data_IF_864301357371
#
_entry.id   IF_864301357371
#
_cell.length_a   1.000
_cell.length_b   1.000
_cell.length_c   1.000
_cell.angle_alpha   90.00
_cell.angle_beta   90.00
_cell.angle_gamma   90.00
#
_symmetry.space_group_name_H-M   'P 1'
#
loop_
_entity.id
_entity.type
_entity.pdbx_description
1 polymer ?
#
# COMPACT_ATOMS: atom_id res chain seq x y z
N UNK A 1 0.43 -2.44 15.18
CA UNK A 1 0.94 -0.93 16.21
C UNK A 1 1.16 -1.82 17.41
N UNK A 2 0.17 -2.48 17.89
CA UNK A 2 -0.77 -2.88 19.34
C UNK A 2 0.34 -3.90 19.26
N UNK A 3 0.10 -4.82 18.62
CA UNK A 3 0.80 -6.37 18.41
C UNK A 3 2.22 -6.56 18.44
N UNK A 4 3.00 -5.63 17.89
CA UNK A 4 4.07 -5.20 17.90
C UNK A 4 4.35 -3.84 18.17
N UNK A 5 4.63 -3.91 19.95
CA UNK A 5 4.87 -2.80 20.67
C UNK A 5 6.24 -2.16 20.76
N UNK A 6 7.42 -2.98 20.21
CA UNK A 6 8.53 -2.67 19.72
C UNK A 6 8.89 -2.06 18.27
N UNK A 7 8.21 -2.29 17.22
CA UNK A 7 8.08 -1.67 16.05
C UNK A 7 7.64 -0.21 15.72
N UNK A 8 8.33 0.91 14.97
CA UNK A 8 7.99 2.17 15.08
C UNK A 8 6.93 1.91 13.67
N UNK A 9 6.30 2.44 13.74
CA UNK A 9 5.22 2.85 11.98
C UNK A 9 5.18 4.23 12.23
N UNK A 10 5.72 4.11 10.33
CA UNK A 10 4.70 5.30 10.08
C UNK A 10 3.93 5.35 9.14
N UNK A 11 2.74 6.04 9.14
CA UNK A 11 1.32 5.82 7.98
C UNK A 11 1.98 7.40 7.62
N UNK A 12 1.18 7.13 6.22
CA UNK A 12 1.03 8.48 5.75
C UNK A 12 -0.28 8.12 4.39
N UNK A 13 -0.96 9.28 4.14
CA UNK A 13 -1.86 9.31 3.56
C UNK A 13 -1.61 11.16 2.63
N UNK A 14 -2.46 10.79 1.47
CA UNK A 14 -2.44 12.28 0.41
C UNK A 14 -3.44 13.02 0.91
N UNK A 15 -4.58 12.85 1.94
CA UNK A 15 -6.01 13.23 1.67
C UNK A 15 -5.73 13.39 3.75
N UNK A 16 -6.02 15.08 3.21
CA UNK A 16 -5.85 15.86 5.00
C UNK A 16 -7.03 15.19 5.63
N UNK A 17 -7.87 14.94 5.47
CA UNK A 17 -8.87 14.32 6.15
C UNK A 17 -8.68 12.91 6.76
N UNK A 18 -7.60 12.29 5.79
CA UNK A 18 -7.72 10.58 6.20
C UNK A 18 -6.30 10.82 7.43
N UNK A 19 -5.47 11.67 7.08
CA UNK A 19 -4.35 11.84 7.65
C UNK A 19 -5.15 12.48 9.49
N UNK A 20 -6.14 13.36 9.52
CA UNK A 20 -6.83 13.83 11.02
C UNK A 20 -7.72 12.71 11.33
N UNK A 21 -8.14 11.87 10.74
CA UNK A 21 -8.46 10.44 11.15
C UNK A 21 -7.77 9.58 11.93
N UNK A 22 -6.48 9.33 11.00
CA UNK A 22 -5.79 8.52 11.47
C UNK A 22 -5.23 8.85 12.69
N UNK A 23 -4.53 9.78 12.94
CA UNK A 23 -4.38 10.82 14.00
C UNK A 23 -4.99 10.78 15.24
N UNK A 24 -6.42 10.83 15.11
CA UNK A 24 -7.59 10.76 16.51
C UNK A 24 -7.74 8.99 16.49
N UNK A 25 -7.39 8.53 15.76
CA UNK A 25 -7.37 6.79 16.27
C UNK A 25 -6.58 6.43 16.53
N UNK A 26 -4.78 7.04 16.51
CA UNK A 26 -3.67 6.93 16.95
C UNK A 26 -3.67 7.16 18.66
N UNK A 27 -4.30 8.78 18.75
CA UNK A 27 -4.54 8.74 19.89
C UNK A 27 -5.31 8.56 20.79
N UNK A 28 -6.97 7.86 20.18
CA UNK A 28 -7.54 6.72 20.89
C UNK A 28 -7.21 5.57 21.44
N UNK A 29 -6.85 5.49 20.54
CA UNK A 29 -6.03 3.68 20.73
C UNK A 29 -4.75 3.86 21.40
N UNK A 30 -4.14 5.02 22.10
CA UNK A 30 -2.72 5.12 22.75
C UNK A 30 -1.64 4.64 22.29
N UNK A 31 -1.59 4.30 20.74
CA UNK A 31 -0.20 4.22 19.93
C UNK A 31 0.98 5.12 19.91
N UNK A 32 1.44 5.32 20.70
CA UNK A 32 2.87 5.75 20.56
C UNK A 32 3.86 5.75 19.77
N UNK A 33 4.01 4.38 19.46
CA UNK A 33 4.68 3.59 18.11
C UNK A 33 4.37 4.22 16.86
N UNK A 34 3.41 5.43 16.74
CA UNK A 34 2.91 5.07 15.25
C UNK A 34 2.73 6.77 15.32
N UNK A 35 3.34 7.53 14.22
CA UNK A 35 3.89 8.70 13.51
C UNK A 35 2.71 9.07 12.35
N UNK A 36 1.99 9.61 11.93
CA UNK A 36 0.89 9.76 11.09
C UNK A 36 1.42 11.55 10.09
N UNK A 37 1.57 11.35 8.84
CA UNK A 37 1.95 12.46 7.89
C UNK A 37 1.08 12.21 6.81
N UNK A 38 0.73 13.71 6.32
CA UNK A 38 0.47 13.54 5.36
C UNK A 38 1.44 13.56 4.10
N UNK A 39 1.17 12.76 3.12
CA UNK A 39 2.67 13.02 2.30
C UNK A 39 1.51 12.56 0.52
N UNK A 40 2.18 12.79 -0.15
CA UNK A 40 1.87 11.97 -1.33
C UNK A 40 2.58 11.02 -1.76
N UNK A 41 2.29 9.50 -1.19
CA UNK A 41 3.11 8.16 -1.25
C UNK A 41 4.53 8.81 -0.29
N UNK A 42 5.88 8.76 -1.01
CA UNK A 42 6.97 9.01 -0.10
C UNK A 42 7.64 10.09 -0.27
N UNK A 43 6.70 11.37 -0.40
CA UNK A 43 7.14 12.82 -0.91
C UNK A 43 7.28 13.37 0.78
N UNK A 44 7.09 13.06 1.89
CA UNK A 44 7.38 13.54 2.97
C UNK A 44 8.56 12.52 3.94
N UNK A 45 8.43 11.20 3.23
CA UNK A 45 9.72 10.56 4.25
C UNK A 45 10.93 10.94 3.87
N UNK A 46 11.64 11.75 3.11
CA UNK A 46 12.76 12.45 2.94
C UNK A 46 13.81 10.74 2.76
N UNK A 47 15.07 10.34 3.61
CA UNK A 47 15.78 9.44 3.40
C UNK A 47 15.31 8.28 4.30
N UNK A 48 13.97 8.16 5.18
CA UNK A 48 13.48 7.15 6.06
C UNK A 48 13.71 5.91 5.16
N UNK A 49 13.97 4.79 5.95
CA UNK A 49 14.28 3.52 5.33
C UNK A 49 13.42 2.74 6.35
N UNK A 50 13.00 1.52 5.63
CA UNK A 50 11.86 0.64 6.39
C UNK A 50 12.10 -0.76 6.42
N UNK A 51 12.25 -1.62 7.12
CA UNK A 51 12.00 -3.10 7.12
C UNK A 51 10.71 -3.82 6.38
N UNK A 52 9.80 -3.24 6.55
CA UNK A 52 8.41 -3.79 5.56
C UNK A 52 7.73 -2.17 5.20
N UNK A 53 7.61 -2.13 4.31
CA UNK A 53 6.44 -1.17 3.82
C UNK A 53 5.38 -1.92 2.75
N UNK A 54 4.09 -1.88 3.31
CA UNK A 54 2.71 -1.95 2.89
C UNK A 54 1.89 -1.18 2.67
N UNK A 55 1.09 -1.44 2.06
CA UNK A 55 -0.14 -0.58 1.08
C UNK A 55 -1.08 -1.14 1.01
N UNK A 56 -2.14 -0.19 0.93
CA UNK A 56 -3.30 -1.02 0.46
C UNK A 56 -4.06 0.57 -1.09
N UNK A 57 -3.34 0.58 -2.25
CA UNK A 57 -3.71 1.86 -2.87
C UNK A 57 -4.92 1.50 -3.88
N UNK A 58 -5.16 2.27 -4.25
CA UNK A 58 -6.18 2.46 -5.12
C UNK A 58 -5.60 1.14 -6.92
N UNK A 59 -6.96 0.99 -6.63
CA UNK A 59 -6.24 -0.44 -7.44
C UNK A 59 -7.55 -0.70 -8.86
N UNK A 60 -8.71 0.23 -8.70
CA UNK A 60 -9.43 0.39 -9.81
C UNK A 60 -9.38 0.68 -11.18
N UNK A 61 -9.53 0.10 -12.13
CA UNK A 61 -9.66 0.85 -13.51
C UNK A 61 -10.36 1.95 -13.88
N UNK A 62 -10.42 3.08 -14.78
CA UNK A 62 -11.05 3.82 -14.80
C UNK A 62 -12.37 3.60 -15.47
N UNK A 63 -12.39 2.64 -16.07
CA UNK A 63 -13.47 2.33 -17.18
C UNK A 63 -14.41 1.13 -16.10
N UNK A 64 -14.13 0.40 -15.14
CA UNK A 64 -14.76 -0.88 -14.10
C UNK A 64 -15.82 -0.12 -13.71
N UNK A 65 -16.79 -1.06 -14.54
CA UNK A 65 -18.53 -0.98 -14.05
C UNK A 65 -18.47 -1.04 -12.11
N UNK A 66 -18.18 -1.81 -11.69
CA UNK A 66 -17.68 -1.21 -10.23
C UNK A 66 -17.80 0.01 -9.77
N UNK A 67 -16.99 0.70 -10.10
CA UNK A 67 -17.32 2.05 -9.57
C UNK A 67 -18.72 2.61 -9.33
N UNK A 68 -19.55 2.03 -10.09
CA UNK A 68 -20.95 2.34 -10.23
C UNK A 68 -22.01 1.67 -9.04
N UNK A 69 -21.53 0.80 -8.78
CA UNK A 69 -21.90 -0.72 -7.52
C UNK A 69 -21.44 -0.51 -6.61
N UNK A 70 -22.57 -0.81 -5.63
CA UNK A 70 -21.90 -0.87 -4.17
C UNK A 70 -21.49 0.41 -3.08
N UNK A 71 -21.42 0.43 -1.86
CA UNK A 71 -20.80 1.40 -1.05
C UNK A 71 -19.79 2.36 -1.60
N UNK A 72 -18.86 2.11 -2.97
CA UNK A 72 -17.74 2.45 -2.86
C UNK A 72 -18.27 3.51 -4.18
N UNK A 73 -19.22 3.96 -4.56
CA UNK A 73 -19.84 4.86 -5.21
C UNK A 73 -19.67 6.51 -4.07
N UNK A 74 -19.53 6.31 -2.79
CA UNK A 74 -19.51 7.04 -1.88
C UNK A 74 -18.00 7.59 -1.22
N UNK A 75 -17.27 6.85 -2.15
CA UNK A 75 -16.01 7.01 -1.91
C UNK A 75 -15.07 7.95 -2.38
N UNK A 76 -13.77 8.76 -2.90
CA UNK A 76 -13.56 9.74 -3.87
C UNK A 76 -12.84 9.07 -4.80
N UNK A 77 -13.19 9.36 -5.91
CA UNK A 77 -12.46 8.42 -7.44
C UNK A 77 -10.79 8.14 -7.00
N UNK A 78 -10.37 9.33 -6.14
CA UNK A 78 -8.90 9.47 -6.05
C UNK A 78 -8.42 8.43 -4.73
N UNK A 79 -9.31 7.61 -4.00
CA UNK A 79 -9.09 6.46 -3.34
C UNK A 79 -9.53 5.23 -4.24
N UNK A 80 -10.00 5.21 -5.41
CA UNK A 80 -10.67 3.89 -5.95
C UNK A 80 -9.92 3.65 -7.54
N UNK A 81 -9.29 5.06 -8.30
CA UNK A 81 -9.22 4.68 -9.33
C UNK A 81 -7.69 5.11 -10.10
N UNK A 82 -6.94 3.82 -10.30
CA UNK A 82 -5.60 3.78 -10.89
C UNK A 82 -4.76 3.60 -12.32
N UNK A 83 -5.65 4.61 -12.84
CA UNK A 83 -5.31 4.47 -14.24
C UNK A 83 -6.23 3.70 -14.91
N UNK A 84 -5.75 3.06 -16.27
CA UNK A 84 -6.66 2.26 -17.25
C UNK A 84 -6.46 0.68 -17.06
N UNK A 85 -5.62 0.39 -16.25
CA UNK A 85 -5.94 -1.34 -15.70
C UNK A 85 -6.01 -0.99 -14.66
N UNK A 86 -5.98 0.09 -13.31
CA UNK A 86 -5.86 -0.24 -12.07
C UNK A 86 -4.55 -0.55 -11.78
N UNK A 87 -2.94 -0.34 -12.45
CA UNK A 87 -2.33 -0.49 -11.69
C UNK A 87 -1.12 0.58 -11.28
N UNK A 88 -1.62 1.92 -11.93
CA UNK A 88 -0.51 2.89 -11.79
C UNK A 88 -0.48 3.20 -10.71
N UNK A 89 -1.02 3.45 -9.21
CA UNK A 89 -0.31 3.57 -8.00
C UNK A 89 0.42 2.71 -7.48
N UNK A 90 0.12 1.03 -7.59
CA UNK A 90 1.14 0.29 -7.52
C UNK A 90 2.20 -0.14 -8.50
N UNK A 91 2.53 0.47 -9.74
CA UNK A 91 3.54 0.57 -10.56
C UNK A 91 4.22 1.77 -9.65
N UNK A 92 3.82 2.83 -9.71
CA UNK A 92 4.41 3.79 -8.62
C UNK A 92 5.18 3.94 -7.41
N UNK A 93 4.72 2.49 -6.68
CA UNK A 93 5.11 2.45 -5.72
C UNK A 93 6.27 0.94 -5.56
N UNK A 94 5.85 0.27 -6.56
CA UNK A 94 7.09 -0.80 -6.67
C UNK A 94 8.63 0.05 -7.08
N UNK A 95 8.17 1.21 -8.09
CA UNK A 95 9.11 1.89 -8.41
C UNK A 95 10.03 2.72 -7.61
N UNK A 96 9.36 3.11 -6.33
CA UNK A 96 9.66 3.92 -5.04
C UNK A 96 10.48 3.25 -3.96
N UNK A 97 9.98 2.03 -3.68
CA UNK A 97 9.95 1.16 -2.79
C UNK A 97 11.32 0.53 -2.17
N UNK A 98 12.39 0.86 -3.36
CA UNK A 98 13.35 0.11 -2.92
C UNK A 98 14.36 1.34 -2.37
N UNK A 99 14.21 2.80 -2.92
CA UNK A 99 15.00 4.04 -1.73
C UNK A 99 14.39 4.12 -0.78
N UNK A 100 13.70 3.41 -0.15
CA UNK A 100 12.67 3.33 1.31
C UNK A 100 12.68 2.14 2.18
N UNK A 101 13.70 0.76 1.38
CA UNK A 101 13.56 -0.24 2.32
C UNK A 101 15.05 -0.17 2.28
N UNK A 102 15.17 -1.11 3.29
CA UNK A 102 16.18 -1.50 4.04
C UNK A 102 16.79 -2.91 3.08
N UNK A 103 18.05 -3.19 3.19
CA UNK A 103 18.11 -4.21 2.95
C UNK A 103 17.71 -5.63 3.46
N UNK A 104 17.19 -6.64 2.33
CA UNK A 104 16.15 -7.48 2.81
C UNK A 104 15.08 -7.37 3.22
N UNK A 105 14.59 -5.69 2.95
CA UNK A 105 13.03 -5.43 3.68
C UNK A 105 12.27 -6.44 2.44
N UNK A 106 10.89 -6.16 3.29
CA UNK A 106 10.05 -6.44 2.30
C UNK A 106 8.26 -4.91 1.83
N UNK A 107 8.25 -5.75 0.43
CA UNK A 107 7.09 -4.78 0.36
C UNK A 107 5.78 -5.56 0.14
N UNK A 108 4.69 -5.09 0.28
CA UNK A 108 3.82 -5.96 0.58
C UNK A 108 2.23 -5.09 0.26
N UNK A 109 1.56 -5.36 -1.35
CA UNK A 109 0.95 -4.57 -1.68
C UNK A 109 -0.76 -5.17 -1.72
N UNK A 110 -2.05 -4.83 -1.14
CA UNK A 110 -3.18 -4.85 -1.47
C UNK A 110 -3.39 -4.27 -3.28
N UNK A 111 -3.99 -5.32 -4.32
CA UNK A 111 -4.99 -5.68 -5.37
C UNK A 111 -5.82 -5.80 -5.31
N UNK A 112 -6.33 -5.59 -6.45
CA UNK A 112 -7.58 -6.39 -6.96
C UNK A 112 -7.66 -8.00 -7.26
N UNK A 113 -8.44 -8.70 -7.35
CA UNK A 113 -8.83 -9.65 -7.17
C UNK A 113 -7.73 -10.69 -8.87
N UNK A 114 -7.82 -10.38 -9.88
CA UNK A 114 -7.45 -10.66 -10.94
C UNK A 114 -6.07 -9.80 -11.03
N UNK A 115 -5.43 -9.53 -10.50
CA UNK A 115 -4.31 -8.48 -10.75
C UNK A 115 -3.16 -8.87 -10.49
N UNK A 116 -2.91 -10.23 -9.35
CA UNK A 116 -2.45 -10.92 -8.51
C UNK A 116 -1.11 -10.78 -10.05
N UNK A 117 -1.07 -11.64 -10.88
CA UNK A 117 -0.15 -12.07 -12.01
C UNK A 117 0.73 -10.56 -12.58
N UNK A 118 0.14 -9.49 -12.64
CA UNK A 118 1.06 -8.19 -13.30
C UNK A 118 1.40 -7.72 -12.01
N UNK A 119 1.19 -7.83 -10.98
CA UNK A 119 1.89 -7.28 -9.56
C UNK A 119 3.04 -8.15 -8.88
N UNK A 120 2.82 -9.16 -9.81
CA UNK A 120 4.31 -10.46 -9.26
C UNK A 120 4.84 -9.84 -10.60
N UNK A 121 5.04 -10.14 -11.58
CA UNK A 121 5.37 -9.36 -12.65
C UNK A 121 6.52 -7.92 -12.52
N UNK A 122 5.64 -6.85 -12.20
CA UNK A 122 6.01 -5.91 -11.78
C UNK A 122 7.11 -5.94 -10.39
N UNK A 123 6.95 -6.89 -9.42
CA UNK A 123 7.95 -6.73 -8.32
C UNK A 123 9.14 -7.72 -9.04
N UNK A 124 8.99 -8.71 -9.87
CA UNK A 124 10.00 -8.88 -10.35
C UNK A 124 11.24 -8.37 -11.28
N UNK A 125 10.17 -7.53 -12.08
CA UNK A 125 10.86 -6.71 -12.84
C UNK A 125 11.20 -5.03 -12.45
N UNK A 126 11.24 -5.48 -11.31
CA UNK A 126 11.62 -4.19 -10.19
C UNK A 126 12.77 -4.82 -9.39
N UNK A 127 13.51 -6.21 -9.56
CA UNK A 127 14.73 -6.64 -9.05
C UNK A 127 13.85 -7.32 -7.65
N UNK A 128 12.60 -7.49 -6.75
CA UNK A 128 12.46 -8.34 -5.91
C UNK A 128 12.69 -9.91 -5.94
N UNK A 129 13.01 -9.91 -4.77
CA UNK A 129 13.31 -11.61 -4.60
C UNK A 129 11.84 -12.09 -3.59
N UNK A 130 11.62 -13.77 -4.15
CA UNK A 130 10.77 -14.21 -2.86
C UNK A 130 8.90 -13.42 -3.35
N UNK A 131 8.93 -13.78 -4.46
CA UNK A 131 8.04 -13.22 -4.69
C UNK A 131 6.37 -13.72 -5.21
N UNK A 132 5.76 -13.51 -4.51
CA UNK A 132 4.70 -14.56 -3.34
C UNK A 132 3.14 -13.73 -3.20
N UNK A 133 2.02 -14.26 -3.97
CA UNK A 133 0.61 -13.88 -3.89
C UNK A 133 0.10 -14.69 -2.54
N UNK A 134 -0.99 -14.06 -1.39
CA UNK A 134 -1.55 -14.54 -0.83
C UNK A 134 -2.55 -14.52 -0.94
N UNK A 135 -3.43 -15.51 -0.92
CA UNK A 135 -5.31 -15.74 -0.58
C UNK A 135 -6.07 -14.83 0.66
N UNK A 136 -7.05 -13.92 0.44
CA UNK A 136 -7.64 -13.74 1.40
C UNK A 136 -8.86 -14.92 2.17
N UNK A 137 -9.44 -14.37 3.08
CA UNK A 137 -10.53 -15.64 3.31
C UNK A 137 -11.57 -15.96 2.06
N UNK A 138 -12.11 -15.11 1.12
CA UNK A 138 -12.45 -15.08 0.10
C UNK A 138 -12.11 -16.30 -0.89
N UNK A 139 -10.40 -16.34 -0.94
CA UNK A 139 -9.51 -17.27 -1.35
C UNK A 139 -9.06 -16.97 -2.69
N UNK A 140 -9.50 -15.31 -2.80
CA UNK A 140 -8.58 -14.64 -3.81
C UNK A 140 -7.77 -13.90 -3.70
N UNK A 141 -6.47 -13.84 -4.72
CA UNK A 141 -5.48 -13.26 -4.31
C UNK A 141 -5.43 -12.25 -4.25
N UNK A 142 -5.15 -11.14 -2.79
CA UNK A 142 -5.51 -10.20 -3.02
C UNK A 142 -4.17 -9.45 -2.00
N UNK A 143 -3.56 -10.20 -1.71
CA UNK A 143 -2.06 -9.79 -0.87
C UNK A 143 -0.64 -10.59 -2.26
N UNK A 144 0.19 -9.39 -2.95
CA UNK A 144 1.59 -10.03 -3.57
C UNK A 144 2.60 -9.12 -2.70
N UNK A 145 3.89 -10.03 -2.17
CA UNK A 145 4.34 -9.59 -1.94
C UNK A 145 5.71 -9.56 -2.20
N UNK A 146 7.20 -8.90 -1.86
CA UNK A 146 8.31 -9.39 -2.63
C UNK A 146 9.37 -8.71 -1.15
N UNK A 147 10.64 -8.98 -1.51
CA UNK A 147 11.99 -9.06 -0.39
C UNK A 147 13.08 -8.16 -1.59
N UNK A 148 13.17 -7.06 -0.79
CA UNK A 148 14.65 -6.21 -2.03
C UNK A 148 15.93 -7.33 -1.29
N UNK A 149 16.49 -7.41 -2.53
CA UNK A 149 18.09 -7.99 -2.19
C UNK A 149 18.51 -7.44 -1.17
N UNK A 150 19.16 -8.60 -0.32
CA UNK A 150 20.72 -7.79 0.82
C UNK A 150 21.81 -7.21 -0.23
#
# INVERSE_FOLDING_TARGET
ASERGAWQVTAVDRVPEAVALAERNRQRLQLANVSVLHSHWFSALADQRFDLIISNPPYIAAGDSHLAEGDVRFEPESALVAGADGLDDIRHIIAQAPLHLNAGGWLMLEHGYDQAAAVRELLQGAGFEQVESRKDLGTHERITLGRLPC
#
